data_IF_494705278429
#
_entry.id   IF_494705278429
#
_cell.length_a   1.000
_cell.length_b   1.000
_cell.length_c   1.000
_cell.angle_alpha   90.00
_cell.angle_beta   90.00
_cell.angle_gamma   90.00
#
_symmetry.space_group_name_H-M   'P 1'
#
loop_
_entity.id
_entity.type
_entity.pdbx_description
1 polymer ?
#
# COMPACT_ATOMS: atom_id res chain seq x y z
N UNK A 1 -3.07 1.20 -0.68
CA UNK A 1 -1.85 0.51 -1.16
C UNK A 1 -1.76 -0.80 -0.95
N UNK A 2 -2.12 -1.19 0.52
CA UNK A 2 -1.40 -2.74 1.38
C UNK A 2 -2.20 -3.33 0.59
N UNK A 3 -3.58 -3.34 0.46
CA UNK A 3 -4.80 -4.73 -0.11
C UNK A 3 -4.34 -4.77 -1.53
N UNK A 4 -4.03 -3.93 -2.27
CA UNK A 4 -3.80 -4.36 -3.89
C UNK A 4 -2.33 -4.78 -4.04
N UNK A 5 -1.86 -4.54 -2.82
CA UNK A 5 0.09 -5.16 -2.93
C UNK A 5 -0.35 -6.70 -2.77
N UNK A 6 -1.44 -7.04 -2.09
CA UNK A 6 -1.40 -8.21 -1.44
C UNK A 6 -2.05 -8.98 -2.54
N UNK A 7 -3.01 -8.58 -3.34
CA UNK A 7 -3.87 -8.79 -4.60
C UNK A 7 -3.04 -9.01 -5.69
N UNK A 8 -1.89 -8.40 -5.41
CA UNK A 8 -0.85 -8.43 -7.02
C UNK A 8 0.00 -10.03 -6.19
N UNK A 9 0.88 -9.86 -5.12
CA UNK A 9 1.31 -10.75 -4.94
C UNK A 9 0.76 -12.53 -5.02
N UNK A 10 -0.31 -12.89 -4.47
CA UNK A 10 -1.14 -13.49 -4.58
C UNK A 10 -1.54 -13.99 -6.40
N UNK A 11 -1.62 -13.25 -6.97
CA UNK A 11 -1.65 -13.35 -8.60
C UNK A 11 -0.40 -13.54 -9.39
N UNK A 12 0.68 -13.17 -8.97
CA UNK A 12 2.08 -13.45 -9.23
C UNK A 12 2.53 -14.72 -8.53
N UNK A 13 1.91 -15.15 -6.98
CA UNK A 13 2.27 -16.58 -7.06
C UNK A 13 1.55 -17.79 -7.65
N UNK A 14 0.41 -17.18 -8.94
CA UNK A 14 -0.33 -18.56 -9.35
C UNK A 14 0.68 -18.23 -10.86
N UNK A 15 1.84 -17.74 -11.04
CA UNK A 15 2.45 -17.49 -12.07
C UNK A 15 3.84 -18.34 -11.73
N UNK A 16 4.54 -19.17 -11.00
CA UNK A 16 5.04 -19.90 -10.36
C UNK A 16 5.24 -21.42 -11.02
N UNK A 17 6.49 -21.57 -11.32
CA UNK A 17 6.59 -22.83 -12.43
C UNK A 17 7.20 -24.11 -10.72
N UNK A 18 5.81 -24.84 -10.74
CA UNK A 18 5.81 -26.05 -9.41
C UNK A 18 6.82 -26.97 -9.89
N UNK A 19 7.49 -26.87 -11.17
CA UNK A 19 8.88 -27.80 -11.53
C UNK A 19 10.43 -26.71 -10.97
N UNK A 20 9.95 -25.53 -10.89
CA UNK A 20 11.59 -24.68 -10.13
C UNK A 20 11.65 -25.46 -8.96
N UNK A 21 12.60 -25.55 -8.46
CA UNK A 21 12.78 -26.06 -7.08
C UNK A 21 12.99 -24.75 -6.31
N UNK A 22 12.87 -23.20 -6.49
CA UNK A 22 12.96 -22.08 -5.91
C UNK A 22 11.84 -21.80 -5.64
N UNK A 23 10.47 -22.33 -6.58
CA UNK A 23 9.06 -21.54 -6.68
C UNK A 23 8.59 -22.10 -5.06
N UNK A 24 8.85 -23.20 -4.48
CA UNK A 24 8.20 -23.29 -2.77
C UNK A 24 8.62 -21.85 -1.96
N UNK A 25 9.62 -21.57 -2.25
CA UNK A 25 10.46 -20.18 -1.42
C UNK A 25 9.85 -19.40 -1.81
N UNK A 26 9.84 -18.89 -2.98
CA UNK A 26 8.75 -17.90 -3.38
C UNK A 26 7.27 -17.61 -3.21
N UNK A 27 6.93 -18.79 -3.33
CA UNK A 27 5.39 -18.59 -2.90
C UNK A 27 5.16 -18.79 -1.08
N UNK A 28 6.03 -18.77 -0.54
CA UNK A 28 5.63 -18.81 1.05
C UNK A 28 6.12 -17.30 1.29
N UNK A 29 7.20 -16.85 0.82
CA UNK A 29 7.53 -15.28 1.04
C UNK A 29 6.08 -14.25 0.44
N UNK A 30 5.53 -14.45 -0.42
CA UNK A 30 4.63 -13.81 -1.40
C UNK A 30 3.38 -13.94 -0.82
N UNK A 31 2.58 -15.13 0.02
CA UNK A 31 2.01 -15.79 1.00
C UNK A 31 1.75 -15.57 2.48
N UNK A 32 3.04 -15.04 2.69
CA UNK A 32 3.65 -14.50 3.78
C UNK A 32 3.18 -13.03 3.85
N UNK A 33 3.48 -11.93 2.66
CA UNK A 33 3.78 -10.57 2.68
C UNK A 33 1.87 -10.91 2.80
N UNK A 34 1.25 -11.27 1.56
CA UNK A 34 0.33 -10.93 1.03
C UNK A 34 -0.68 -11.67 2.61
N UNK A 35 -0.63 -11.90 3.45
CA UNK A 35 -1.52 -12.05 4.50
C UNK A 35 -1.01 -10.79 5.31
N UNK A 36 0.15 -10.51 5.47
CA UNK A 36 0.39 -8.70 6.12
C UNK A 36 -0.15 -7.85 6.09
N UNK A 37 0.06 -7.71 4.64
CA UNK A 37 -0.85 -6.84 3.69
C UNK A 37 -2.21 -6.50 3.82
N UNK A 38 -2.58 -7.68 3.93
CA UNK A 38 -4.38 -7.54 4.19
C UNK A 38 -4.69 -7.19 5.49
N UNK A 39 -4.28 -7.43 6.26
CA UNK A 39 -4.01 -7.10 7.71
C UNK A 39 -3.93 -5.76 8.28
N UNK A 40 -2.35 -5.02 7.40
CA UNK A 40 -2.52 -4.02 7.46
C UNK A 40 -3.56 -2.83 6.83
N UNK A 41 -3.77 -3.50 6.05
CA UNK A 41 -4.69 -2.92 4.87
C UNK A 41 -6.17 -2.89 6.02
N UNK A 42 -6.58 -3.41 6.51
CA UNK A 42 -7.95 -3.87 7.01
C UNK A 42 -7.40 -2.72 8.46
N UNK A 43 -6.40 -2.71 9.19
CA UNK A 43 -6.90 -1.96 10.12
C UNK A 43 -6.20 -0.48 9.94
N UNK A 44 -5.34 -0.27 9.19
CA UNK A 44 -5.19 1.55 8.38
C UNK A 44 -7.03 1.92 7.86
N UNK A 45 -7.53 0.99 7.42
CA UNK A 45 -8.85 1.61 6.96
C UNK A 45 -9.50 1.27 7.79
N UNK A 46 -9.57 0.87 8.70
CA UNK A 46 -10.80 1.10 10.08
C UNK A 46 -10.14 2.18 11.01
N UNK A 47 -8.87 2.69 11.17
CA UNK A 47 -8.32 3.98 12.00
C UNK A 47 -8.85 4.79 10.84
N UNK A 48 -8.70 5.01 9.51
CA UNK A 48 -8.69 6.13 8.87
C UNK A 48 -10.05 6.81 8.72
N UNK A 49 -11.31 5.85 9.34
CA UNK A 49 -12.71 5.94 9.10
C UNK A 49 -13.15 6.50 10.17
N UNK A 50 -12.52 5.79 11.21
CA UNK A 50 -12.65 6.53 12.69
C UNK A 50 -11.74 7.85 12.50
N UNK A 51 -10.77 8.63 12.23
CA UNK A 51 -10.37 9.66 12.09
C UNK A 51 -10.91 10.97 11.25
N UNK A 52 -11.78 10.31 10.19
CA UNK A 52 -12.68 10.91 8.94
C UNK A 52 -14.34 10.88 9.90
N UNK A 53 -14.68 10.11 11.08
CA UNK A 53 -15.76 10.16 11.65
C UNK A 53 -15.42 11.49 12.80
N UNK A 54 -14.34 11.61 13.21
CA UNK A 54 -13.92 12.38 14.71
C UNK A 54 -13.42 13.67 14.16
N UNK A 55 -13.72 13.98 12.20
CA UNK A 55 -12.97 15.33 12.19
C UNK A 55 -13.47 16.51 12.25
N UNK A 56 -14.61 16.70 12.23
CA UNK A 56 -15.72 17.34 12.55
C UNK A 56 -16.29 17.73 13.88
N UNK A 57 -15.12 16.76 14.83
CA UNK A 57 -15.86 17.01 16.57
C UNK A 57 -15.68 18.22 17.13
N UNK A 58 -16.51 18.56 17.76
CA UNK A 58 -16.24 20.10 18.57
C UNK A 58 -14.88 20.03 19.25
N UNK A 59 -14.27 20.98 18.97
CA UNK A 59 -12.80 21.49 19.84
C UNK A 59 -13.41 21.26 21.11
N UNK A 60 -12.61 20.52 21.94
CA UNK A 60 -12.96 20.50 23.76
C UNK A 60 -12.04 21.86 23.98
N UNK A 61 -12.38 22.45 25.34
CA UNK A 61 -11.64 23.35 26.16
C UNK A 61 -9.98 22.82 26.47
N UNK A 62 -9.10 22.78 26.10
CA UNK A 62 -8.09 22.63 25.93
C UNK A 62 -7.14 23.04 27.62
N UNK A 63 -6.36 23.17 28.47
CA UNK A 63 -5.34 23.35 29.13
C UNK A 63 -4.73 24.17 28.06
N UNK A 64 -4.52 25.74 28.04
CA UNK A 64 -3.69 26.68 27.28
C UNK A 64 -2.20 26.30 27.95
N UNK A 65 -1.65 26.44 29.06
CA UNK A 65 -0.81 26.29 29.58
C UNK A 65 -0.09 24.90 29.21
N UNK A 66 -0.68 23.50 29.20
CA UNK A 66 -0.55 22.44 29.08
C UNK A 66 -0.29 22.58 27.22
N UNK A 67 -0.69 22.98 26.50
CA UNK A 67 -1.15 23.20 25.19
C UNK A 67 0.20 23.91 25.03
N UNK A 68 0.75 25.01 25.43
CA UNK A 68 2.26 25.25 25.34
C UNK A 68 3.51 24.89 25.52
N UNK A 69 2.91 23.24 25.80
CA UNK A 69 4.70 22.46 26.01
C UNK A 69 5.26 22.21 25.21
N UNK A 70 6.22 23.05 24.84
CA UNK A 70 7.54 23.05 23.89
C UNK A 70 7.24 20.84 23.47
N UNK A 71 7.20 20.27 24.24
CA UNK A 71 7.10 18.52 23.89
C UNK A 71 6.05 18.18 22.67
N UNK A 72 4.88 18.79 22.88
CA UNK A 72 4.21 18.76 21.98
C UNK A 72 3.80 19.13 20.62
N UNK A 73 5.07 20.42 20.43
CA UNK A 73 5.29 20.90 19.41
C UNK A 73 5.94 19.90 18.99
N UNK A 74 7.45 19.35 19.24
CA UNK A 74 8.01 18.65 18.57
C UNK A 74 7.91 16.96 18.35
N UNK A 75 6.73 16.76 19.23
CA UNK A 75 5.61 15.54 18.42
C UNK A 75 5.00 15.66 17.37
N UNK A 76 4.11 16.89 17.35
CA UNK A 76 4.08 17.18 15.74
C UNK A 76 4.94 17.68 14.58
N UNK A 77 6.09 18.21 15.10
CA UNK A 77 7.30 18.17 14.04
C UNK A 77 7.95 16.66 13.76
N UNK A 78 7.88 16.27 14.51
CA UNK A 78 8.50 14.54 14.08
C UNK A 78 7.53 13.97 13.57
N UNK A 79 5.75 13.91 13.67
CA UNK A 79 4.83 13.45 13.02
C UNK A 79 4.92 13.92 11.49
N UNK A 80 4.77 14.93 10.85
CA UNK A 80 4.98 15.74 9.73
C UNK A 80 6.38 15.37 9.09
N UNK A 81 7.42 15.26 10.13
CA UNK A 81 8.95 14.47 9.11
C UNK A 81 8.24 13.11 8.88
N UNK A 82 8.12 12.37 9.28
CA UNK A 82 7.63 11.37 9.12
C UNK A 82 6.58 11.01 7.45
N UNK A 83 5.55 11.72 7.88
CA UNK A 83 5.05 12.08 6.79
C UNK A 83 5.72 12.67 5.42
N UNK A 84 6.34 13.28 5.31
CA UNK A 84 7.47 13.44 4.28
C UNK A 84 8.26 12.50 3.66
N UNK A 85 8.73 11.47 4.81
CA UNK A 85 9.58 10.35 4.52
C UNK A 85 8.53 9.50 4.17
N UNK A 86 7.51 9.15 4.35
CA UNK A 86 6.58 8.43 3.64
C UNK A 86 6.29 8.71 1.93
N UNK A 87 5.81 10.15 2.12
CA UNK A 87 5.62 10.76 0.78
C UNK A 87 6.67 10.65 -0.36
N UNK A 88 7.94 10.53 0.31
CA UNK A 88 9.35 10.37 -0.85
C UNK A 88 9.21 9.05 -1.12
N UNK A 89 9.36 8.09 -0.27
CA UNK A 89 9.66 6.54 -0.37
C UNK A 89 8.02 6.21 -1.72
N UNK A 90 7.46 6.97 -1.12
CA UNK A 90 5.92 6.22 -2.60
C UNK A 90 6.02 6.85 -4.11
N UNK A 91 7.01 8.36 -3.57
CA UNK A 91 7.08 8.67 -5.11
C UNK A 91 8.51 7.82 -5.98
N UNK A 92 9.08 7.43 -5.05
CA UNK A 92 10.35 6.74 -5.41
C UNK A 92 9.74 5.62 -5.88
N UNK A 93 9.24 4.47 -5.25
CA UNK A 93 7.97 3.79 -6.10
C UNK A 93 7.58 3.63 -6.85
N UNK A 94 6.67 4.69 -7.03
CA UNK A 94 5.44 4.68 -7.73
C UNK A 94 6.64 5.01 -9.19
N UNK A 95 7.81 5.25 -9.39
CA UNK A 95 8.63 5.52 -10.86
C UNK A 95 8.92 4.23 -11.38
N UNK A 96 9.47 3.82 -10.29
CA UNK A 96 9.66 2.67 -10.37
C UNK A 96 8.31 1.22 -11.10
N UNK A 97 7.45 1.42 -10.42
CA UNK A 97 5.99 0.46 -10.84
C UNK A 97 5.95 1.11 -12.26
N UNK A 98 5.62 2.53 -12.69
CA UNK A 98 5.44 2.89 -13.86
C UNK A 98 6.26 2.66 -14.73
N UNK A 99 7.44 2.32 -14.69
CA UNK A 99 8.32 1.62 -15.54
C UNK A 99 8.03 0.38 -16.19
N UNK A 100 7.54 -0.34 -15.02
CA UNK A 100 7.40 -1.53 -14.87
C UNK A 100 6.04 -2.08 -15.99
N UNK A 101 5.33 -1.01 -15.68
CA UNK A 101 3.85 -0.89 -16.67
C UNK A 101 4.17 -0.55 -18.00
N UNK A 102 5.43 0.14 -18.13
CA UNK A 102 5.88 0.37 -19.87
C UNK A 102 6.56 -1.02 -20.47
N UNK A 103 7.23 -1.65 -19.69
CA UNK A 103 8.36 -2.67 -20.32
C UNK A 103 7.68 -3.92 -19.86
N UNK A 104 6.29 -4.00 -19.00
CA UNK A 104 5.66 -5.80 -19.31
C UNK A 104 4.77 -5.78 -20.35
N UNK A 105 5.11 -6.41 -21.41
CA UNK A 105 3.95 -6.11 -22.54
C UNK A 105 2.54 -7.40 -22.03
N UNK A 106 1.66 -6.74 -21.78
CA UNK A 106 0.30 -7.51 -21.59
C UNK A 106 0.05 -8.16 -22.98
N UNK A 107 0.42 -9.37 -23.03
CA UNK A 107 0.16 -10.40 -24.19
C UNK A 107 -1.18 -11.11 -23.65
N UNK A 108 -2.23 -10.15 -24.49
CA UNK A 108 -3.15 -10.98 -24.28
C UNK A 108 -3.60 -11.07 -26.09
N UNK A 109 -3.59 -12.23 -26.22
CA UNK A 109 -4.04 -12.99 -27.62
C UNK A 109 -5.80 -13.14 -27.50
N UNK A 110 -6.15 -12.25 -28.82
CA UNK A 110 -7.13 -13.05 -29.50
C UNK A 110 -8.90 -12.50 -28.92
N UNK A 111 -9.40 -11.24 -29.48
CA UNK A 111 -10.49 -11.24 -30.14
C UNK A 111 -10.48 -10.92 -31.18
N UNK A 112 -10.57 -11.82 -32.32
CA UNK A 112 -11.71 -11.61 -33.26
C UNK A 112 -10.50 -11.51 -34.39
N UNK A 113 -9.96 -12.23 -35.42
CA UNK A 113 -9.92 -12.89 -36.30
C UNK A 113 -11.34 -13.51 -37.11
N UNK A 114 -12.18 -13.37 -37.19
CA UNK A 114 -13.80 -14.41 -38.07
C UNK A 114 -14.50 -13.32 -38.44
N UNK A 115 -14.22 -12.43 -39.67
CA UNK A 115 -15.81 -12.96 -40.69
C UNK A 115 -14.94 -12.09 -41.78
N UNK A 116 -14.68 -12.39 -43.06
CA UNK A 116 -15.27 -12.05 -44.14
C UNK A 116 -14.92 -13.39 -45.08
N UNK A 117 -15.91 -13.66 -45.89
CA UNK A 117 -15.43 -14.06 -47.28
C UNK A 117 -15.78 -12.64 -48.29
#
# INVERSE_FOLDING_TARGET
MTAAVAENLELHANALDPRDENAARELEAYRKLARAHRRTAEELLATSRDMAAYRDLPMARHDEAAMSDPALLEAFERFVSIEQELLWLLQERLAGDQKMLVETPVRGEGRESRRQP
#
